data_IF_418507017665
#
_entry.id   IF_418507017665
#
_cell.length_a   1.000
_cell.length_b   1.000
_cell.length_c   1.000
_cell.angle_alpha   90.00
_cell.angle_beta   90.00
_cell.angle_gamma   90.00
#
_symmetry.space_group_name_H-M   'P 1'
#
loop_
_entity.id
_entity.type
_entity.pdbx_description
1 polymer ?
#
# COMPACT_ATOMS: atom_id res chain seq x y z
N UNK A 1 -13.74 21.39 -11.96
CA UNK A 1 -12.64 20.57 -10.82
C UNK A 1 -12.80 19.18 -10.84
N UNK A 2 -12.28 18.60 -11.78
CA UNK A 2 -12.53 16.75 -12.13
C UNK A 2 -10.84 16.38 -12.14
N UNK A 3 -11.32 15.52 -11.10
CA UNK A 3 -10.49 14.21 -10.62
C UNK A 3 -10.95 12.69 -11.48
N UNK A 4 -11.03 12.79 -12.63
CA UNK A 4 -11.75 11.72 -13.40
C UNK A 4 -10.42 10.67 -13.08
N UNK A 5 -10.76 9.50 -12.28
CA UNK A 5 -9.48 8.71 -12.06
C UNK A 5 -9.12 8.49 -10.54
N UNK A 6 -10.68 8.07 -9.60
CA UNK A 6 -10.17 7.28 -8.28
C UNK A 6 -9.23 6.25 -8.61
N UNK A 7 -8.23 6.17 -7.68
CA UNK A 7 -7.26 5.17 -7.71
C UNK A 7 -7.78 3.80 -7.61
N UNK A 8 -7.12 2.21 -7.29
CA UNK A 8 -7.80 1.47 -6.84
C UNK A 8 -8.05 1.24 -5.33
N UNK A 9 -8.87 1.16 -4.54
CA UNK A 9 -8.71 1.32 -3.34
C UNK A 9 -8.21 0.41 -2.53
N UNK A 10 -7.46 -0.74 -2.92
CA UNK A 10 -6.74 -1.73 -2.30
C UNK A 10 -5.01 -0.92 -2.58
N UNK A 11 -4.78 -0.51 -3.45
CA UNK A 11 -3.47 0.14 -3.58
C UNK A 11 -3.44 1.41 -2.97
N UNK A 12 -4.33 2.30 -2.90
CA UNK A 12 -4.53 3.38 -1.91
C UNK A 12 -4.50 2.83 -0.40
N UNK A 13 -5.19 2.10 0.17
CA UNK A 13 -5.07 1.09 1.52
C UNK A 13 -3.65 0.72 1.83
N UNK A 14 -2.74 -0.20 0.91
CA UNK A 14 -1.48 -0.11 1.05
C UNK A 14 -0.32 0.80 1.09
N UNK A 15 -1.00 1.88 -0.11
CA UNK A 15 0.20 3.49 0.35
C UNK A 15 -0.34 3.87 1.66
N UNK A 16 -1.32 3.64 2.48
CA UNK A 16 -1.68 4.25 3.54
C UNK A 16 -1.03 3.90 4.79
N UNK A 17 -0.80 2.12 4.18
CA UNK A 17 -0.51 1.49 5.30
C UNK A 17 1.04 1.52 5.66
N UNK A 18 1.74 2.00 4.43
CA UNK A 18 3.25 2.34 4.59
C UNK A 18 3.36 3.45 5.17
N UNK A 19 2.48 4.56 4.81
CA UNK A 19 2.73 5.92 5.69
C UNK A 19 2.57 6.04 7.02
N UNK A 20 1.40 4.84 7.35
CA UNK A 20 1.44 4.22 8.84
C UNK A 20 2.71 4.11 9.53
N UNK A 21 3.57 2.99 8.93
CA UNK A 21 4.73 2.14 9.53
C UNK A 21 5.95 3.12 8.97
N UNK A 22 5.42 4.29 8.64
CA UNK A 22 6.69 5.00 8.29
C UNK A 22 6.98 6.10 9.98
N UNK A 23 5.95 6.14 10.73
CA UNK A 23 5.28 6.54 11.82
C UNK A 23 5.79 6.28 12.77
N UNK A 24 6.68 4.54 13.00
CA UNK A 24 6.55 3.08 13.89
C UNK A 24 7.79 3.72 13.88
N UNK A 25 8.33 3.03 15.69
CA UNK A 25 9.67 3.51 15.61
C UNK A 25 10.77 2.40 14.90
N UNK A 26 12.18 3.06 14.93
CA UNK A 26 13.22 2.38 13.94
C UNK A 26 13.13 0.96 14.04
N UNK A 27 12.86 -0.13 15.03
CA UNK A 27 12.75 -1.27 14.88
C UNK A 27 11.25 -1.74 14.42
N UNK A 28 10.28 -1.16 14.34
CA UNK A 28 9.03 -1.56 14.01
C UNK A 28 8.69 -1.35 12.45
N UNK A 29 9.44 -0.30 11.73
CA UNK A 29 9.53 0.63 10.81
C UNK A 29 9.59 -1.21 9.45
N UNK A 30 10.53 -1.92 9.43
CA UNK A 30 11.46 -2.41 8.64
C UNK A 30 9.38 -3.90 8.12
N UNK A 31 9.49 -4.39 9.52
CA UNK A 31 8.45 -5.09 9.56
C UNK A 31 7.43 -4.96 8.83
N UNK A 32 7.09 -3.87 9.47
CA UNK A 32 5.96 -2.98 8.48
C UNK A 32 5.96 -2.61 7.12
N UNK A 33 6.64 -2.08 7.01
CA UNK A 33 7.12 -2.20 5.50
C UNK A 33 7.23 -3.25 4.67
N UNK A 34 7.83 -4.20 5.37
CA UNK A 34 8.16 -5.50 4.06
C UNK A 34 6.47 -6.08 4.52
N UNK A 35 5.31 -5.60 5.24
CA UNK A 35 3.95 -6.51 5.37
C UNK A 35 3.48 -5.71 4.21
N UNK A 36 2.70 -4.29 4.58
CA UNK A 36 2.43 -3.78 3.50
C UNK A 36 3.39 -3.51 2.03
N UNK A 37 4.60 -3.93 1.75
CA UNK A 37 5.02 -3.97 0.43
C UNK A 37 4.59 -5.47 -0.18
N UNK A 38 4.12 -6.64 0.93
CA UNK A 38 3.66 -7.86 0.30
C UNK A 38 2.44 -7.90 -0.19
N UNK A 39 1.43 -6.93 0.77
CA UNK A 39 0.10 -6.60 0.30
C UNK A 39 -0.45 -5.45 -0.89
N UNK A 40 0.60 -4.65 -0.81
CA UNK A 40 0.68 -3.76 -2.15
C UNK A 40 1.16 -5.47 -3.45
N UNK A 41 2.11 -5.78 -3.51
CA UNK A 41 2.84 -6.44 -4.91
C UNK A 41 1.43 -7.86 -5.17
N UNK A 42 0.78 -8.48 -4.15
CA UNK A 42 -0.04 -9.34 -4.02
C UNK A 42 -1.11 -8.61 -5.07
N UNK A 43 -1.89 -7.36 -4.16
CA UNK A 43 -3.03 -6.99 -5.30
C UNK A 43 -2.48 -6.22 -6.45
N UNK A 44 -1.53 -5.49 -6.78
CA UNK A 44 -1.17 -5.36 -7.72
C UNK A 44 -0.85 -6.55 -9.16
N UNK A 45 -0.65 -7.82 -8.54
CA UNK A 45 -0.69 -9.03 -9.22
C UNK A 45 -2.05 -9.17 -9.54
N UNK A 46 -3.19 -9.48 -8.75
CA UNK A 46 -4.26 -9.64 -9.08
C UNK A 46 -5.23 -9.18 -9.57
N UNK A 47 -4.77 -7.03 -9.99
CA UNK A 47 -5.48 -6.79 -10.83
C UNK A 47 -4.45 -7.34 -12.53
N UNK A 48 -3.44 -6.96 -12.80
CA UNK A 48 -2.43 -7.32 -13.68
C UNK A 48 -3.52 -8.65 -14.70
N UNK A 49 -4.30 -9.27 -13.70
CA UNK A 49 -4.80 -10.75 -13.98
C UNK A 49 -5.93 -10.81 -14.35
N UNK A 50 -6.51 -9.73 -14.05
CA UNK A 50 -8.03 -9.59 -14.14
C UNK A 50 -8.67 -8.38 -15.27
#
# INVERSE_FOLDING_TARGET
MEADGGGHPAVDAAIQAMANAATLAPADQIAQYEAAYQTLRETLATIDQA
#
